data_IF_419155204144
#
_entry.id   IF_419155204144
#
_cell.length_a   1.000
_cell.length_b   1.000
_cell.length_c   1.000
_cell.angle_alpha   90.00
_cell.angle_beta   90.00
_cell.angle_gamma   90.00
#
_symmetry.space_group_name_H-M   'P 1'
#
loop_
_entity.id
_entity.type
_entity.pdbx_description
1 polymer ?
#
# COMPACT_ATOMS: atom_id res chain seq x y z
N UNK A 1 99.97 56.95 -3.21
CA UNK A 1 98.97 56.82 -4.21
C UNK A 1 98.20 55.30 -3.93
N UNK A 2 97.29 55.16 -3.93
CA UNK A 2 96.42 53.60 -4.18
C UNK A 2 96.70 52.59 -3.06
N UNK A 3 96.06 52.35 -1.72
CA UNK A 3 95.97 50.82 -1.34
C UNK A 3 95.74 50.11 -1.73
N UNK A 4 96.26 48.58 -0.93
CA UNK A 4 96.60 47.42 -1.20
C UNK A 4 94.64 46.60 -1.50
N UNK A 5 94.73 45.63 -2.42
CA UNK A 5 93.49 44.54 -1.73
C UNK A 5 93.94 43.15 -1.65
N UNK A 6 94.70 42.48 -0.87
CA UNK A 6 94.53 40.79 -1.57
C UNK A 6 94.03 40.04 -1.20
N UNK A 7 92.46 40.50 -1.14
CA UNK A 7 91.76 39.64 -1.04
C UNK A 7 90.24 39.04 -2.05
N UNK A 8 91.27 38.03 -2.82
CA UNK A 8 89.91 37.21 -3.99
C UNK A 8 89.19 36.24 -3.02
N UNK A 9 87.81 36.54 -2.92
CA UNK A 9 86.75 35.54 -2.61
C UNK A 9 85.93 34.93 -3.83
N UNK A 10 86.61 33.60 -3.62
CA UNK A 10 85.67 32.79 -4.38
C UNK A 10 84.49 32.56 -3.79
N UNK A 11 83.00 32.75 -4.23
CA UNK A 11 82.11 32.73 -3.61
C UNK A 11 81.63 31.26 -4.39
N UNK A 12 82.09 29.71 -3.36
CA UNK A 12 81.84 28.62 -3.94
C UNK A 12 80.13 28.44 -3.43
N UNK A 13 79.89 28.21 -4.69
CA UNK A 13 78.27 27.57 -4.61
C UNK A 13 77.81 25.81 -4.23
N UNK A 14 77.32 25.99 -3.24
CA UNK A 14 77.25 24.51 -2.81
C UNK A 14 75.93 24.22 -3.10
N UNK A 15 75.09 22.89 -3.68
CA UNK A 15 74.39 23.07 -4.39
C UNK A 15 73.47 22.15 -3.19
N UNK A 16 72.98 22.65 -2.37
CA UNK A 16 72.59 21.82 -1.27
C UNK A 16 71.35 22.60 -0.64
N UNK A 17 70.28 22.25 -1.13
CA UNK A 17 68.77 23.11 -0.80
C UNK A 17 68.26 22.31 0.46
N UNK A 18 69.09 23.00 1.58
CA UNK A 18 68.46 22.86 2.81
C UNK A 18 67.56 24.19 2.86
N UNK A 19 66.48 24.32 3.16
CA UNK A 19 65.60 25.96 3.57
C UNK A 19 66.13 25.96 5.12
N UNK A 20 67.61 26.99 5.51
CA UNK A 20 67.62 27.47 6.85
C UNK A 20 67.16 28.98 6.79
N UNK A 21 65.55 28.92 7.00
CA UNK A 21 65.12 30.57 7.66
C UNK A 21 66.04 30.97 8.46
N UNK A 22 66.85 31.87 8.27
CA UNK A 22 67.61 32.82 8.85
C UNK A 22 66.47 33.49 9.44
N UNK A 23 66.01 33.95 10.95
CA UNK A 23 65.41 34.52 11.74
C UNK A 23 66.34 36.24 11.53
N UNK A 24 66.60 37.08 10.98
CA UNK A 24 66.82 38.22 11.12
C UNK A 24 66.26 39.10 12.27
N UNK A 25 66.87 39.87 13.35
CA UNK A 25 66.05 40.84 14.17
C UNK A 25 66.27 42.20 13.24
N UNK A 26 64.57 42.01 12.96
CA UNK A 26 63.95 43.83 13.33
C UNK A 26 65.05 44.92 12.21
N UNK A 27 65.87 44.17 11.45
CA UNK A 27 66.00 45.25 10.51
C UNK A 27 65.01 45.02 9.27
N UNK A 28 64.29 46.09 8.96
CA UNK A 28 63.66 46.13 7.56
C UNK A 28 64.43 45.88 6.29
N UNK A 29 65.58 44.88 6.33
CA UNK A 29 66.09 44.28 5.16
C UNK A 29 64.93 43.06 4.55
N UNK A 30 64.60 43.52 3.67
CA UNK A 30 64.08 42.50 2.80
C UNK A 30 65.14 41.59 1.89
N UNK A 31 65.38 40.49 2.69
CA UNK A 31 66.72 39.94 2.04
C UNK A 31 65.81 38.87 1.02
N UNK A 32 65.77 38.98 -0.15
CA UNK A 32 65.17 38.33 -1.19
C UNK A 32 66.01 36.88 -1.18
N UNK A 33 65.53 36.32 -1.58
CA UNK A 33 65.95 34.98 -1.64
C UNK A 33 66.77 34.50 -2.87
N UNK A 34 67.92 33.98 -3.11
CA UNK A 34 68.54 33.70 -4.06
C UNK A 34 68.13 33.98 -5.33
N UNK A 35 68.32 34.74 -6.68
CA UNK A 35 68.13 34.91 -7.59
C UNK A 35 66.42 33.17 -8.31
N UNK A 36 67.43 32.56 -8.47
CA UNK A 36 67.03 31.18 -8.28
C UNK A 36 65.18 31.19 -7.48
N UNK A 37 65.41 31.01 -6.56
CA UNK A 37 64.03 31.46 -5.67
C UNK A 37 63.63 31.92 -5.80
N UNK A 38 64.08 33.16 -6.05
CA UNK A 38 62.89 34.13 -6.43
C UNK A 38 62.19 34.39 -7.49
N UNK A 39 63.00 33.73 -8.55
CA UNK A 39 62.36 33.10 -9.86
C UNK A 39 61.05 32.11 -9.81
N UNK A 40 61.54 31.02 -9.09
CA UNK A 40 60.55 29.93 -8.65
C UNK A 40 59.25 30.91 -7.83
N UNK A 41 59.40 31.61 -7.02
CA UNK A 41 58.63 32.40 -6.29
C UNK A 41 57.69 33.11 -7.09
N UNK A 42 58.18 33.94 -7.68
CA UNK A 42 57.37 34.63 -9.10
C UNK A 42 56.48 33.95 -10.18
N UNK A 43 56.96 33.15 -10.38
CA UNK A 43 56.64 31.64 -11.38
C UNK A 43 55.27 31.38 -11.36
N UNK A 44 55.29 31.04 -9.60
CA UNK A 44 53.99 30.20 -8.94
C UNK A 44 52.96 31.05 -8.90
N UNK A 45 53.44 32.19 -8.32
CA UNK A 45 52.65 33.55 -8.17
C UNK A 45 52.12 33.66 -9.13
N UNK A 46 53.00 34.12 -10.79
CA UNK A 46 52.28 34.39 -11.93
C UNK A 46 51.36 33.32 -12.48
N UNK A 47 51.31 32.09 -11.78
CA UNK A 47 50.52 30.90 -12.53
C UNK A 47 48.88 30.67 -11.41
N UNK A 48 49.46 31.12 -10.20
CA UNK A 48 48.42 31.50 -9.80
C UNK A 48 47.30 32.41 -9.99
N UNK A 49 47.95 33.39 -10.08
CA UNK A 49 47.49 34.75 -10.81
C UNK A 49 47.13 34.40 -12.59
N UNK A 50 47.89 33.69 -13.56
CA UNK A 50 46.89 32.93 -14.70
C UNK A 50 45.78 32.21 -14.41
N UNK A 51 45.76 31.21 -13.62
CA UNK A 51 44.50 30.54 -13.55
C UNK A 51 43.23 31.35 -12.58
N UNK A 52 44.24 31.83 -11.24
CA UNK A 52 42.75 32.76 -10.57
C UNK A 52 41.81 33.87 -11.66
N UNK A 53 42.70 34.35 -12.21
CA UNK A 53 42.20 35.80 -13.23
C UNK A 53 40.90 34.91 -14.26
N UNK A 54 41.20 33.99 -14.78
CA UNK A 54 39.87 33.63 -15.66
C UNK A 54 38.68 32.63 -14.36
N UNK A 55 39.26 32.71 -13.58
CA UNK A 55 37.96 32.68 -12.29
C UNK A 55 37.53 33.86 -11.67
N UNK A 56 38.03 35.05 -11.60
CA UNK A 56 37.80 36.23 -11.36
C UNK A 56 37.25 37.00 -12.80
N UNK A 57 36.82 36.59 -13.44
CA UNK A 57 36.09 37.26 -14.81
C UNK A 57 35.23 38.87 -14.24
N UNK A 58 36.00 39.59 -15.17
CA UNK A 58 34.64 41.03 -15.45
C UNK A 58 33.09 40.54 -15.64
N UNK A 59 32.62 41.33 -15.76
CA UNK A 59 30.94 40.72 -16.16
C UNK A 59 30.98 40.32 -17.35
N UNK A 60 31.73 40.85 -18.14
CA UNK A 60 31.70 40.75 -19.92
C UNK A 60 32.11 39.14 -20.26
N UNK A 61 32.69 38.35 -19.16
CA UNK A 61 33.58 37.14 -19.25
C UNK A 61 32.60 36.16 -18.70
N UNK A 62 31.49 36.62 -16.90
CA UNK A 62 30.88 35.69 -16.99
C UNK A 62 29.66 36.45 -16.73
N UNK A 63 29.18 36.87 -17.99
CA UNK A 63 27.76 37.83 -17.49
C UNK A 63 26.62 36.84 -16.19
N UNK A 64 26.08 37.50 -15.58
CA UNK A 64 25.15 36.06 -15.08
C UNK A 64 24.12 35.97 -15.66
N UNK A 65 23.13 34.47 -15.31
CA UNK A 65 22.38 34.45 -16.31
C UNK A 65 21.31 35.23 -16.81
N UNK A 66 21.78 35.43 -18.13
CA UNK A 66 20.89 36.44 -19.20
C UNK A 66 19.89 37.04 -18.56
N UNK A 67 18.88 37.83 -18.80
CA UNK A 67 17.85 38.44 -18.18
C UNK A 67 16.71 37.90 -18.86
N UNK A 68 16.35 37.05 -20.05
CA UNK A 68 15.76 36.57 -20.83
C UNK A 68 15.75 34.84 -20.22
N UNK A 69 16.86 34.26 -19.51
CA UNK A 69 16.49 33.15 -18.61
C UNK A 69 15.85 33.36 -17.37
N UNK A 70 15.99 34.27 -16.91
CA UNK A 70 15.41 34.92 -15.51
C UNK A 70 14.16 34.92 -15.89
N UNK A 71 13.26 35.18 -16.83
CA UNK A 71 11.97 35.72 -17.38
C UNK A 71 11.88 34.57 -17.61
N UNK A 72 12.35 33.64 -18.57
CA UNK A 72 11.56 32.03 -18.39
C UNK A 72 11.32 31.23 -17.16
N UNK A 73 12.55 31.07 -16.34
CA UNK A 73 12.47 31.07 -14.97
C UNK A 73 11.48 31.48 -14.18
N UNK A 74 11.06 32.58 -13.72
CA UNK A 74 9.60 32.90 -13.22
C UNK A 74 8.92 33.00 -13.88
N UNK A 75 8.51 32.42 -15.18
CA UNK A 75 7.08 31.53 -15.96
C UNK A 75 7.29 30.83 -15.40
N UNK A 76 8.46 29.47 -15.59
CA UNK A 76 8.09 28.52 -15.29
C UNK A 76 7.56 28.28 -13.71
N UNK A 77 8.24 29.02 -12.59
CA UNK A 77 7.97 29.32 -11.38
C UNK A 77 6.80 29.34 -11.32
N UNK A 78 5.85 30.41 -12.02
CA UNK A 78 4.53 30.74 -12.04
C UNK A 78 3.43 29.47 -12.18
N UNK A 79 4.09 28.94 -13.13
CA UNK A 79 2.58 27.94 -13.78
C UNK A 79 3.11 26.44 -12.89
N UNK A 80 4.36 26.39 -11.99
CA UNK A 80 4.45 25.52 -10.85
C UNK A 80 3.46 25.90 -9.81
N UNK A 81 3.69 27.46 -9.59
CA UNK A 81 2.54 27.39 -8.75
C UNK A 81 1.00 27.46 -8.47
N UNK A 82 0.53 27.51 -10.54
CA UNK A 82 -0.64 27.46 -10.39
C UNK A 82 -0.83 26.25 -10.16
N UNK A 83 -0.13 24.97 -11.25
CA UNK A 83 -0.63 23.89 -11.11
C UNK A 83 -0.48 23.02 -9.70
N UNK A 84 0.36 23.30 -8.68
CA UNK A 84 0.27 23.36 -7.18
C UNK A 84 -0.81 23.53 -6.13
N UNK A 85 -1.18 24.98 -6.84
CA UNK A 85 -2.99 25.26 -6.55
C UNK A 85 -3.92 23.95 -6.72
N UNK A 86 -4.19 23.82 -8.31
CA UNK A 86 -5.09 23.08 -8.49
C UNK A 86 -4.84 21.18 -8.09
N UNK A 87 -3.41 21.04 -8.21
CA UNK A 87 -3.25 19.92 -7.18
C UNK A 87 -4.13 19.42 -5.61
N UNK A 88 -3.68 20.91 -5.32
CA UNK A 88 -4.23 20.96 -4.12
C UNK A 88 -5.46 21.04 -3.96
N UNK A 89 -6.13 21.65 -4.60
CA UNK A 89 -7.46 21.84 -4.43
C UNK A 89 -8.88 20.58 -4.96
N UNK A 90 -7.75 19.97 -6.02
CA UNK A 90 -8.33 18.64 -6.45
C UNK A 90 -8.08 17.35 -5.35
N UNK A 91 -7.27 17.58 -4.47
CA UNK A 91 -6.40 17.26 -3.58
C UNK A 91 -7.84 16.99 -1.90
N UNK A 92 -8.33 18.47 -2.07
CA UNK A 92 -9.20 18.71 -0.88
C UNK A 92 -10.68 18.08 -0.83
N UNK A 93 -10.70 18.45 -2.88
CA UNK A 93 -12.02 17.98 -3.16
C UNK A 93 -11.78 15.93 -2.83
N UNK A 94 -11.13 15.43 -3.26
CA UNK A 94 -10.81 14.48 -2.85
C UNK A 94 -10.82 13.82 -1.46
N UNK A 95 -10.55 14.58 -0.75
CA UNK A 95 -10.35 14.22 0.80
C UNK A 95 -11.59 14.46 0.78
N UNK A 96 -12.34 15.40 1.09
CA UNK A 96 -13.77 15.32 1.05
C UNK A 96 -14.85 14.58 1.02
N UNK A 97 -14.67 13.68 -0.61
CA UNK A 97 -15.27 12.69 -1.10
C UNK A 97 -15.48 11.19 -0.21
N UNK A 98 -13.82 11.17 0.09
CA UNK A 98 -13.23 9.86 0.82
C UNK A 98 -14.33 9.43 2.35
N UNK A 99 -14.54 10.73 3.47
CA UNK A 99 -15.69 10.31 4.55
C UNK A 99 -17.05 10.07 3.76
N UNK A 100 -17.35 10.45 2.92
CA UNK A 100 -18.76 10.32 2.43
C UNK A 100 -19.12 8.74 1.59
N UNK A 101 -17.69 8.24 0.76
CA UNK A 101 -17.36 7.09 0.78
C UNK A 101 -17.55 6.09 1.89
N UNK A 102 -16.96 6.41 2.71
CA UNK A 102 -16.52 5.35 4.26
C UNK A 102 -18.12 5.47 4.81
N UNK A 103 -19.05 5.63 5.14
CA UNK A 103 -20.27 6.10 5.22
C UNK A 103 -21.00 5.30 4.75
N UNK A 104 -20.78 5.70 2.97
CA UNK A 104 -21.78 4.09 2.06
C UNK A 104 -21.06 2.74 2.56
N UNK A 105 -19.77 3.01 2.68
CA UNK A 105 -19.46 1.65 3.05
C UNK A 105 -19.85 0.68 4.35
N UNK A 106 -19.76 1.78 5.49
CA UNK A 106 -20.65 1.55 6.94
C UNK A 106 -21.75 1.31 6.81
N UNK A 107 -22.72 1.88 5.95
CA UNK A 107 -24.21 1.44 5.30
C UNK A 107 -24.18 0.25 4.82
N UNK A 108 -23.81 0.30 4.05
CA UNK A 108 -23.95 -1.20 3.12
C UNK A 108 -23.51 -2.77 3.78
N UNK A 109 -22.34 -1.95 4.65
CA UNK A 109 -22.00 -3.31 5.58
C UNK A 109 -23.18 -3.47 6.64
N UNK A 110 -23.60 -2.38 7.37
CA UNK A 110 -24.86 -2.94 8.06
C UNK A 110 -25.80 -3.51 7.53
N UNK A 111 -25.96 -2.77 6.55
CA UNK A 111 -27.31 -3.88 5.79
C UNK A 111 -26.80 -5.12 5.19
N UNK A 112 -25.72 -5.55 4.93
CA UNK A 112 -25.12 -6.95 4.62
C UNK A 112 -25.82 -7.83 6.15
N UNK A 113 -25.19 -7.51 7.13
CA UNK A 113 -25.42 -8.15 8.34
C UNK A 113 -27.19 -8.42 8.80
N UNK A 114 -27.51 -7.39 8.73
CA UNK A 114 -28.97 -8.00 9.02
C UNK A 114 -29.73 -8.32 7.83
N UNK A 115 -29.48 -8.42 6.14
CA UNK A 115 -29.66 -9.69 5.56
C UNK A 115 -29.45 -10.70 5.68
N UNK A 116 -27.70 -11.25 6.18
CA UNK A 116 -27.36 -12.63 6.69
C UNK A 116 -27.89 -12.97 7.51
N UNK A 117 -28.63 -12.64 8.92
CA UNK A 117 -28.86 -12.78 9.70
C UNK A 117 -30.63 -12.97 9.50
N UNK A 118 -31.69 -12.27 8.59
CA UNK A 118 -32.51 -13.06 7.86
C UNK A 118 -32.59 -14.35 7.22
N UNK A 119 -30.99 -14.27 6.59
CA UNK A 119 -31.11 -15.22 6.14
C UNK A 119 -31.02 -16.82 7.05
N UNK A 120 -30.42 -16.64 7.91
CA UNK A 120 -29.90 -17.61 9.29
C UNK A 120 -31.41 -17.57 9.48
N UNK A 121 -32.07 -16.82 9.65
CA UNK A 121 -33.73 -17.05 10.28
C UNK A 121 -34.37 -17.82 9.80
N UNK A 122 -34.33 -17.97 8.29
CA UNK A 122 -35.38 -18.02 7.17
C UNK A 122 -34.76 -19.30 6.98
N UNK A 123 -33.19 -19.85 6.90
CA UNK A 123 -33.11 -21.40 7.16
C UNK A 123 -33.37 -22.11 8.01
N UNK A 124 -33.59 -21.69 9.22
CA UNK A 124 -33.88 -22.50 10.55
C UNK A 124 -35.24 -22.75 10.16
N UNK A 125 -35.76 -22.00 9.37
CA UNK A 125 -37.23 -22.31 9.44
C UNK A 125 -37.75 -23.15 8.65
N UNK A 126 -37.43 -22.82 7.37
CA UNK A 126 -36.96 -23.81 6.38
C UNK A 126 -36.36 -25.61 6.81
N UNK A 127 -35.30 -25.54 7.79
CA UNK A 127 -35.06 -26.72 8.43
C UNK A 127 -36.29 -27.73 9.58
N UNK A 128 -37.03 -26.77 9.81
CA UNK A 128 -38.18 -27.57 10.98
C UNK A 128 -39.17 -27.44 10.08
N UNK A 129 -39.22 -27.11 8.84
CA UNK A 129 -40.41 -27.23 8.40
C UNK A 129 -40.90 -28.61 8.01
N UNK A 130 -39.96 -29.58 7.74
CA UNK A 130 -39.79 -31.02 6.80
C UNK A 130 -40.21 -32.20 7.83
N UNK A 131 -39.40 -31.07 9.05
CA UNK A 131 -39.33 -32.28 10.88
C UNK A 131 -40.79 -32.17 11.18
N UNK A 132 -41.42 -30.77 11.16
CA UNK A 132 -42.77 -30.58 11.81
C UNK A 132 -43.84 -31.16 10.90
N UNK A 133 -43.56 -31.27 9.24
CA UNK A 133 -44.75 -32.16 8.11
C UNK A 133 -44.04 -33.71 8.40
N UNK A 134 -43.34 -33.93 8.56
CA UNK A 134 -42.87 -36.15 9.35
C UNK A 134 -43.79 -36.18 10.55
N UNK A 135 -44.00 -35.23 11.77
CA UNK A 135 -44.28 -35.38 12.44
C UNK A 135 -45.92 -35.26 12.87
N UNK A 136 -46.33 -34.53 11.45
CA UNK A 136 -48.19 -34.33 11.29
C UNK A 136 -48.25 -35.63 10.63
N UNK A 137 -47.57 -36.15 10.00
CA UNK A 137 -47.71 -37.16 8.78
C UNK A 137 -47.70 -38.31 9.68
N UNK A 138 -46.68 -38.65 11.09
CA UNK A 138 -46.83 -39.87 11.51
C UNK A 138 -48.05 -39.74 13.10
N UNK A 139 -48.09 -38.63 12.99
CA UNK A 139 -49.29 -38.40 13.50
C UNK A 139 -50.73 -38.67 13.41
N UNK A 140 -50.89 -38.33 11.67
CA UNK A 140 -51.96 -38.79 11.14
C UNK A 140 -51.84 -39.95 10.50
N UNK A 141 -51.07 -40.58 10.36
CA UNK A 141 -50.84 -42.35 10.36
C UNK A 141 -50.84 -43.80 11.03
N UNK A 142 -50.08 -42.94 12.57
CA UNK A 142 -50.70 -43.51 13.76
C UNK A 142 -51.62 -44.51 13.74
N UNK A 143 -52.69 -44.18 13.59
CA UNK A 143 -54.14 -45.23 14.20
C UNK A 143 -54.34 -46.14 12.59
N UNK A 144 -53.79 -46.01 12.15
CA UNK A 144 -53.84 -46.44 9.77
C UNK A 144 -53.04 -47.75 10.03
N UNK A 145 -53.80 -48.99 9.87
CA UNK A 145 -52.84 -49.79 9.67
C UNK A 145 -53.23 -50.22 8.22
N UNK A 146 -51.74 -50.55 7.12
CA UNK A 146 -52.16 -50.61 6.00
C UNK A 146 -51.88 -52.69 5.76
N UNK A 147 -52.81 -53.01 5.64
CA UNK A 147 -53.28 -54.54 4.91
C UNK A 147 -52.60 -54.91 3.29
N UNK A 148 -51.34 -56.24 3.30
CA UNK A 148 -51.42 -56.83 1.83
C UNK A 148 -51.61 -57.73 1.87
N UNK A 149 -51.72 -58.33 0.63
CA UNK A 149 -52.13 -59.66 -0.03
C UNK A 149 -53.98 -60.21 0.33
N UNK A 150 -54.74 -59.18 0.23
CA UNK A 150 -56.13 -59.43 -0.13
C UNK A 150 -56.09 -59.73 -1.15
N UNK A 151 -57.33 -60.44 -1.45
CA UNK A 151 -57.85 -60.88 -3.12
C UNK A 151 -58.93 -59.48 -3.44
N UNK A 152 -58.59 -58.97 -4.39
CA UNK A 152 -59.48 -57.75 -4.59
C UNK A 152 -60.53 -58.74 -6.06
N UNK A 153 -61.70 -58.19 -5.16
CA UNK A 153 -62.78 -58.79 -6.22
C UNK A 153 -63.48 -57.49 -7.32
N UNK A 154 -64.19 -57.62 -8.27
CA UNK A 154 -64.49 -56.81 -9.50
C UNK A 154 -65.67 -55.95 -8.69
N UNK A 155 -66.21 -56.44 -7.87
CA UNK A 155 -67.58 -55.77 -7.03
C UNK A 155 -66.96 -55.47 -5.47
N UNK A 156 -65.72 -55.35 -5.67
CA UNK A 156 -66.28 -54.65 -4.05
C UNK A 156 -66.95 -53.45 -3.39
N UNK A 157 -67.46 -53.65 -2.27
CA UNK A 157 -68.16 -52.39 -1.50
C UNK A 157 -67.52 -52.42 -0.33
N UNK A 158 -67.45 -51.21 0.35
CA UNK A 158 -67.04 -50.53 2.09
C UNK A 158 -67.25 -51.35 2.83
N UNK A 159 -68.52 -52.15 2.52
CA UNK A 159 -69.13 -53.50 3.49
C UNK A 159 -68.51 -54.47 3.91
N UNK A 160 -68.51 -55.41 2.52
CA UNK A 160 -68.24 -56.60 2.11
C UNK A 160 -66.06 -56.44 2.67
N UNK A 161 -65.79 -55.20 2.25
CA UNK A 161 -64.38 -55.31 2.60
C UNK A 161 -63.54 -55.31 4.68
N UNK A 162 -65.03 -54.52 5.12
CA UNK A 162 -65.10 -54.26 6.24
C UNK A 162 -65.25 -55.39 7.18
N UNK A 163 -66.25 -56.47 6.97
CA UNK A 163 -66.47 -57.67 6.96
C UNK A 163 -65.27 -58.56 6.92
N UNK A 164 -64.83 -59.02 5.82
CA UNK A 164 -64.13 -59.64 5.42
C UNK A 164 -62.52 -59.29 6.34
N UNK A 165 -62.08 -58.35 6.56
CA UNK A 165 -61.03 -57.62 7.18
C UNK A 165 -61.49 -57.90 9.11
N UNK A 166 -62.60 -57.73 9.15
CA UNK A 166 -63.16 -58.14 10.28
C UNK A 166 -62.42 -59.82 11.21
N UNK A 167 -63.30 -60.53 10.23
CA UNK A 167 -63.39 -62.00 10.70
C UNK A 167 -62.10 -62.64 10.10
N UNK A 168 -61.55 -62.03 9.13
CA UNK A 168 -60.51 -63.16 8.40
C UNK A 168 -59.03 -62.22 9.01
N UNK A 169 -58.63 -61.45 9.27
CA UNK A 169 -57.09 -60.43 9.65
C UNK A 169 -57.57 -60.32 10.56
N UNK A 170 -58.32 -59.52 11.82
CA UNK A 170 -58.32 -58.77 13.14
C UNK A 170 -59.13 -60.24 13.88
N UNK A 171 -59.83 -60.86 13.47
CA UNK A 171 -60.32 -62.53 14.38
C UNK A 171 -59.76 -63.05 14.33
N UNK A 172 -59.47 -64.37 13.26
CA UNK A 172 -58.54 -65.37 12.70
C UNK A 172 -56.76 -65.26 12.91
N UNK A 173 -56.54 -63.91 12.56
CA UNK A 173 -55.04 -63.59 12.33
C UNK A 173 -55.07 -62.45 13.56
N UNK A 174 -55.10 -62.05 13.98
CA UNK A 174 -54.63 -61.02 15.08
C UNK A 174 -55.25 -61.57 16.63
N UNK A 175 -56.21 -62.53 16.55
CA UNK A 175 -57.06 -62.76 17.91
C UNK A 175 -57.71 -61.32 18.49
N UNK A 176 -57.96 -60.00 17.57
CA UNK A 176 -58.60 -59.17 18.57
C UNK A 176 -60.52 -58.82 18.16
N UNK A 177 -61.06 -59.51 18.71
CA UNK A 177 -62.31 -59.30 19.08
C UNK A 177 -63.16 -57.98 19.19
N UNK A 178 -63.70 -57.09 18.37
CA UNK A 178 -64.24 -55.93 18.50
C UNK A 178 -63.40 -54.65 18.24
N UNK A 179 -63.30 -54.90 17.19
CA UNK A 179 -62.65 -53.30 16.24
C UNK A 179 -63.39 -52.34 15.98
N UNK A 180 -63.32 -51.02 16.21
CA UNK A 180 -64.10 -50.00 15.87
C UNK A 180 -63.33 -49.54 14.83
N UNK A 181 -63.34 -48.99 13.33
CA UNK A 181 -63.03 -48.95 12.14
C UNK A 181 -64.04 -47.79 11.39
N UNK A 182 -62.65 -46.58 11.68
CA UNK A 182 -63.79 -45.38 11.42
C UNK A 182 -63.49 -44.83 9.88
N UNK A 183 -62.76 -45.66 9.15
CA UNK A 183 -62.65 -45.56 7.43
C UNK A 183 -61.71 -46.72 6.98
N UNK A 184 -62.22 -47.40 6.05
CA UNK A 184 -61.09 -48.12 5.11
C UNK A 184 -61.19 -47.95 3.88
N UNK A 185 -60.27 -48.54 3.10
CA UNK A 185 -60.06 -47.88 2.02
C UNK A 185 -59.55 -48.59 1.12
#
# INVERSE_FOLDING_TARGET
MSLTNPFLFFVQVRDDRLAYVYRSNNVRLLHLPCPRSFSDVLTTIYFCFVNLLPSCGDVEMNPGQSTEMLLTLNEDVRELKQTLKDTNSKLTDTCNKLPSVDHKIDEISATVIDYTCKVDELQSTVEKLPLNVDDLENKSRRNNLIVYGIKEDTEENHQSLEEIVCETVLATTLNVPNVAIQSIH
#
